data_IF_859689339994
#
_entry.id   IF_859689339994
#
_cell.length_a   1.000
_cell.length_b   1.000
_cell.length_c   1.000
_cell.angle_alpha   90.00
_cell.angle_beta   90.00
_cell.angle_gamma   90.00
#
_symmetry.space_group_name_H-M   'P 1'
#
loop_
_entity.id
_entity.type
_entity.pdbx_description
1 polymer ?
#
# COMPACT_ATOMS: atom_id res chain seq x y z
N UNK A 1 -5.89 -0.23 29.00
CA UNK A 1 -4.71 0.62 28.12
C UNK A 1 -3.98 0.63 27.84
N UNK A 2 -3.28 1.59 26.66
CA UNK A 2 -2.66 0.88 25.29
C UNK A 2 -1.21 0.69 25.77
N UNK A 3 -0.69 0.23 25.20
CA UNK A 3 1.11 -0.08 25.53
C UNK A 3 1.85 1.30 25.06
N UNK A 4 2.42 1.58 25.16
CA UNK A 4 3.10 2.94 24.97
C UNK A 4 4.80 2.38 23.82
N UNK A 5 4.91 1.38 23.55
CA UNK A 5 6.22 0.54 23.03
C UNK A 5 5.47 0.18 21.56
N UNK A 6 4.58 -0.36 21.78
CA UNK A 6 4.02 -1.57 20.29
C UNK A 6 2.40 -1.12 20.24
N UNK A 7 2.08 -0.12 21.11
CA UNK A 7 0.24 0.24 20.68
C UNK A 7 -0.56 -0.20 20.92
N UNK A 8 -0.43 -1.90 21.29
CA UNK A 8 -1.33 -2.79 21.77
C UNK A 8 -2.43 -2.27 22.82
N UNK A 9 -3.80 -2.94 22.36
CA UNK A 9 -4.76 -2.31 23.65
C UNK A 9 -4.79 -3.39 24.54
N UNK A 10 -4.57 -3.10 25.66
CA UNK A 10 -4.31 -4.70 26.68
C UNK A 10 -5.62 -4.18 27.82
N UNK A 11 -6.10 -4.97 28.71
CA UNK A 11 -6.68 -5.03 29.70
C UNK A 11 -6.30 -3.80 30.67
N UNK A 12 -7.35 -2.88 31.24
CA UNK A 12 -6.95 -2.00 32.62
C UNK A 12 -6.76 -2.74 33.53
N UNK A 13 -6.18 -4.22 33.66
CA UNK A 13 -5.65 -5.10 34.77
C UNK A 13 -4.49 -5.66 34.43
N UNK A 14 -3.88 -5.64 33.07
CA UNK A 14 -2.73 -6.16 32.77
C UNK A 14 -1.34 -5.39 33.06
N UNK A 15 -0.48 -6.57 33.92
CA UNK A 15 0.73 -6.04 34.55
C UNK A 15 1.87 -5.28 32.90
N UNK A 16 1.67 -6.40 32.31
CA UNK A 16 2.61 -6.52 31.06
C UNK A 16 1.69 -6.92 29.63
N UNK A 17 2.36 -6.21 28.80
CA UNK A 17 1.91 -6.16 27.30
C UNK A 17 1.84 -7.60 26.55
N UNK A 18 0.47 -8.29 26.10
CA UNK A 18 0.96 -9.74 25.60
C UNK A 18 1.10 -9.98 23.98
N UNK A 19 1.66 -8.84 23.71
CA UNK A 19 1.87 -8.85 22.41
C UNK A 19 3.95 -8.49 22.33
N UNK A 20 4.30 -7.76 23.36
CA UNK A 20 5.79 -7.26 23.40
C UNK A 20 6.68 -7.46 24.44
N UNK A 21 6.11 -8.07 25.44
CA UNK A 21 5.87 -8.34 27.23
C UNK A 21 6.34 -7.61 27.78
N UNK A 22 6.66 -6.43 27.74
CA UNK A 22 7.40 -5.09 28.46
C UNK A 22 6.43 -4.73 29.25
N UNK A 23 6.47 -4.39 30.59
CA UNK A 23 5.53 -3.76 31.61
C UNK A 23 4.67 -2.62 30.97
N UNK A 24 3.66 -2.52 32.29
CA UNK A 24 2.54 -1.49 31.47
C UNK A 24 2.91 -0.44 33.34
N UNK A 25 3.47 0.29 33.19
CA UNK A 25 3.66 0.94 34.46
C UNK A 25 1.81 1.77 34.91
N UNK A 26 2.03 1.18 35.96
CA UNK A 26 0.61 1.67 36.77
C UNK A 26 0.64 3.01 37.59
N UNK A 27 2.00 3.64 38.28
CA UNK A 27 2.05 4.46 39.60
C UNK A 27 2.89 5.54 38.95
N UNK A 28 2.33 6.53 37.74
CA UNK A 28 2.62 8.05 37.40
C UNK A 28 1.44 8.72 38.25
N UNK A 29 1.30 9.30 39.28
CA UNK A 29 0.07 10.56 39.60
C UNK A 29 0.36 11.71 38.73
N UNK A 30 -0.74 11.98 38.35
CA UNK A 30 -0.98 13.01 37.35
C UNK A 30 -0.19 14.25 38.26
N UNK A 31 1.27 14.72 37.76
CA UNK A 31 1.86 16.01 38.48
C UNK A 31 1.03 16.85 37.20
N UNK A 32 0.17 17.74 37.62
CA UNK A 32 -0.22 19.03 36.90
C UNK A 32 1.08 19.91 36.75
N UNK A 33 1.56 19.93 35.71
CA UNK A 33 2.89 21.17 35.53
C UNK A 33 1.97 22.34 35.17
N UNK A 34 1.94 23.45 35.62
CA UNK A 34 1.37 24.60 34.47
C UNK A 34 1.92 24.77 32.78
N UNK A 35 0.71 25.09 32.27
CA UNK A 35 1.30 25.56 31.41
C UNK A 35 2.69 26.69 30.83
N UNK A 36 3.44 25.98 31.21
CA UNK A 36 4.73 26.56 30.14
C UNK A 36 4.84 25.80 28.58
N UNK A 37 4.42 26.50 27.48
CA UNK A 37 4.42 25.84 25.94
C UNK A 37 5.94 25.66 25.81
N UNK A 38 6.01 24.07 26.04
CA UNK A 38 7.26 22.78 25.21
C UNK A 38 7.00 22.97 23.72
N UNK A 39 7.75 24.24 23.18
CA UNK A 39 7.85 23.57 21.91
C UNK A 39 8.67 22.31 21.74
N UNK A 40 8.53 21.27 21.86
CA UNK A 40 9.20 19.61 21.66
C UNK A 40 9.05 19.59 19.90
N UNK A 41 10.10 20.30 19.41
CA UNK A 41 10.39 20.11 18.01
C UNK A 41 10.00 18.29 17.65
N UNK A 42 8.65 18.41 16.21
CA UNK A 42 8.06 17.56 15.98
C UNK A 42 9.23 16.97 14.66
N UNK A 43 10.00 16.10 15.41
CA UNK A 43 10.61 15.85 14.65
C UNK A 43 11.07 13.91 15.01
N UNK A 44 10.34 13.99 15.57
CA UNK A 44 10.04 12.38 14.99
C UNK A 44 8.23 11.48 15.09
N UNK A 45 8.31 11.82 13.26
CA UNK A 45 7.26 11.26 13.06
C UNK A 45 7.19 10.04 12.67
N UNK A 46 6.97 8.96 14.03
CA UNK A 46 5.90 7.93 14.26
C UNK A 46 5.44 7.56 13.52
N UNK A 47 6.33 6.59 12.77
CA UNK A 47 5.61 5.76 11.30
C UNK A 47 4.24 4.95 11.70
N UNK A 48 3.49 5.34 11.09
CA UNK A 48 1.83 5.04 11.32
C UNK A 48 1.22 3.76 10.58
N UNK A 49 2.18 3.46 9.35
CA UNK A 49 1.71 2.06 8.77
C UNK A 49 1.40 1.07 9.28
N UNK A 50 0.49 0.53 9.13
CA UNK A 50 -0.27 -0.74 9.34
C UNK A 50 -1.48 -0.43 10.19
N UNK A 51 -2.19 0.40 10.89
CA UNK A 51 -2.61 1.08 11.42
C UNK A 51 -4.16 0.83 11.74
N UNK A 52 -4.17 0.74 10.09
CA UNK A 52 -5.28 0.22 9.38
C UNK A 52 -6.20 1.52 9.35
N UNK A 53 -7.52 1.96 8.64
CA UNK A 53 -7.87 2.95 7.83
C UNK A 53 -7.35 4.45 9.06
N UNK A 54 -6.87 4.54 10.14
CA UNK A 54 -6.68 5.75 10.84
C UNK A 54 -5.58 5.92 10.26
N UNK A 55 -4.40 5.32 9.72
CA UNK A 55 -3.57 5.65 9.59
C UNK A 55 -3.33 6.54 8.39
N UNK A 56 -3.14 7.89 8.72
CA UNK A 56 -2.68 8.95 7.99
C UNK A 56 -1.36 9.08 7.14
N UNK A 57 -1.87 8.97 5.61
CA UNK A 57 -1.23 8.51 4.51
C UNK A 57 -0.06 9.84 4.81
N UNK A 58 1.83 9.83 5.16
CA UNK A 58 1.93 10.86 4.55
C UNK A 58 1.84 12.05 3.25
N UNK A 59 2.21 13.20 3.59
CA UNK A 59 2.17 14.05 2.29
C UNK A 59 2.65 13.35 1.14
N UNK A 60 4.17 13.09 1.61
CA UNK A 60 5.12 13.04 0.38
C UNK A 60 4.40 11.41 -0.15
N UNK A 61 4.08 10.53 0.51
CA UNK A 61 3.59 9.57 -0.40
C UNK A 61 1.96 9.60 -1.54
N UNK A 62 1.36 10.62 -1.15
CA UNK A 62 0.40 11.10 -2.23
C UNK A 62 0.93 11.03 -3.84
N UNK A 63 -0.21 10.61 -4.32
CA UNK A 63 0.00 10.18 -5.92
C UNK A 63 -0.52 8.94 -6.43
N UNK A 64 0.35 9.19 -7.53
CA UNK A 64 -0.55 7.54 -8.69
C UNK A 64 -0.14 6.64 -8.17
N UNK A 65 -0.77 5.29 -8.03
CA UNK A 65 0.26 4.12 -7.83
C UNK A 65 0.18 3.57 -8.97
N UNK A 66 1.09 3.19 -9.62
CA UNK A 66 1.28 2.21 -10.87
C UNK A 66 1.29 0.89 -10.91
N UNK A 67 1.70 0.57 -9.68
CA UNK A 67 1.80 -0.78 -9.58
C UNK A 67 0.24 -1.15 -9.47
N UNK A 68 -0.51 -0.79 -8.48
CA UNK A 68 -1.61 -1.25 -8.43
C UNK A 68 -2.82 -1.15 -9.75
N UNK A 69 -2.67 0.06 -10.09
CA UNK A 69 -3.31 0.46 -11.83
C UNK A 69 -2.77 -1.01 -12.76
N UNK A 70 -1.80 -1.09 -13.15
CA UNK A 70 -1.08 -2.33 -13.58
C UNK A 70 -1.46 -3.83 -13.16
N UNK A 71 -0.72 -3.73 -12.09
CA UNK A 71 -1.02 -5.15 -11.91
C UNK A 71 -1.97 -5.69 -10.76
N UNK A 72 -3.11 -4.46 -10.31
CA UNK A 72 -4.58 -5.25 -9.71
C UNK A 72 -4.19 -6.17 -8.57
N UNK A 73 -4.61 -7.38 -9.06
CA UNK A 73 -5.05 -8.32 -7.67
C UNK A 73 -3.59 -8.25 -7.61
N UNK A 74 -2.73 -8.68 -8.04
CA UNK A 74 -1.24 -9.46 -8.16
C UNK A 74 -0.39 -8.26 -7.12
N UNK A 75 -0.63 -6.75 -7.40
CA UNK A 75 -0.42 -5.76 -6.37
C UNK A 75 -0.98 -5.78 -5.04
N UNK A 76 -2.26 -6.28 -5.07
CA UNK A 76 -2.98 -6.42 -4.18
C UNK A 76 -2.54 -7.25 -2.76
N UNK A 77 -2.29 -8.72 -3.47
CA UNK A 77 -1.87 -9.42 -2.72
C UNK A 77 -0.34 -9.17 -1.79
N UNK A 78 0.21 -8.68 -2.60
CA UNK A 78 2.04 -7.93 -2.25
C UNK A 78 1.73 -6.93 -1.19
N UNK A 79 0.41 -6.19 -1.09
CA UNK A 79 0.27 -4.97 -0.24
C UNK A 79 -0.96 -4.91 0.74
N UNK A 80 -1.58 -6.39 0.72
CA UNK A 80 -2.57 -6.70 1.43
C UNK A 80 -3.71 -6.21 1.41
N UNK A 81 -3.57 -5.86 0.27
CA UNK A 81 -5.21 -4.82 -0.38
C UNK A 81 -6.46 -5.51 -0.94
N UNK A 82 -6.64 -6.43 -0.55
CA UNK A 82 -7.85 -7.15 -1.04
C UNK A 82 -8.91 -6.66 -1.50
N UNK A 83 -9.08 -5.69 -1.84
CA UNK A 83 -10.03 -4.61 -2.16
C UNK A 83 -9.87 -4.63 -3.86
N UNK A 84 -8.58 -5.31 -4.27
CA UNK A 84 -8.27 -5.11 -5.45
C UNK A 84 -9.03 -6.59 -6.08
N UNK A 85 -9.32 -7.57 -5.29
CA UNK A 85 -10.30 -8.69 -6.23
C UNK A 85 -11.15 -8.07 -6.51
N UNK A 86 -11.85 -6.75 -6.38
CA UNK A 86 -13.05 -7.02 -7.06
C UNK A 86 -12.85 -6.67 -8.33
N UNK A 87 -11.39 -6.77 -9.08
CA UNK A 87 -11.28 -6.23 -10.50
C UNK A 87 -11.04 -7.70 -11.23
N UNK A 88 -11.58 -8.96 -10.13
CA UNK A 88 -12.38 -10.28 -11.26
C UNK A 88 -13.72 -10.04 -11.66
N UNK A 89 -14.57 -8.82 -10.60
CA UNK A 89 -15.97 -8.85 -11.63
C UNK A 89 -15.73 -8.32 -13.10
N UNK A 90 -16.45 -8.59 -13.86
CA UNK A 90 -16.15 -7.58 -14.85
C UNK A 90 -17.26 -6.87 -15.19
N UNK A 91 -16.69 -5.36 -15.60
CA UNK A 91 -17.07 -4.20 -15.64
C UNK A 91 -16.73 -3.65 -14.44
N UNK A 92 -16.70 -3.67 -13.16
CA UNK A 92 -15.89 -3.63 -11.95
C UNK A 92 -14.74 -3.50 -12.17
N UNK A 93 -14.00 -4.06 -13.15
CA UNK A 93 -12.72 -4.05 -13.09
C UNK A 93 -11.66 -2.38 -13.37
N UNK A 94 -12.72 -1.94 -14.96
CA UNK A 94 -12.65 -0.92 -15.16
C UNK A 94 -12.29 0.08 -14.35
N UNK A 95 -13.27 0.21 -13.63
CA UNK A 95 -13.39 1.39 -12.20
C UNK A 95 -12.16 1.26 -11.22
N UNK A 96 -12.13 -0.21 -11.05
CA UNK A 96 -10.84 -0.89 -9.69
C UNK A 96 -9.88 0.07 -10.42
N UNK A 97 -9.24 -0.43 -11.69
CA UNK A 97 -8.29 -0.15 -12.01
C UNK A 97 -7.49 1.26 -11.25
N UNK A 98 -8.44 2.18 -11.55
CA UNK A 98 -8.21 3.88 -11.51
C UNK A 98 -8.43 3.78 -9.90
N UNK A 99 -9.11 3.07 -9.30
CA UNK A 99 -9.18 3.24 -7.84
C UNK A 99 -8.25 2.60 -7.13
N UNK A 100 -7.57 1.66 -7.76
CA UNK A 100 -6.37 1.24 -7.35
C UNK A 100 -4.93 1.98 -7.86
N UNK A 101 -5.19 2.88 -8.44
CA UNK A 101 -4.44 4.12 -8.75
C UNK A 101 -4.28 4.86 -8.49
N UNK A 102 -5.31 5.82 -8.03
CA UNK A 102 -5.42 6.95 -7.14
C UNK A 102 -5.14 7.15 -5.29
N UNK A 103 -5.95 5.55 -5.12
CA UNK A 103 -5.98 5.03 -3.63
C UNK A 103 -4.84 4.23 -3.39
N UNK A 104 -4.24 3.31 -4.39
CA UNK A 104 -3.45 2.51 -4.04
C UNK A 104 -2.27 2.52 -2.88
N UNK A 105 -1.55 3.75 -2.81
CA UNK A 105 -0.67 4.41 -1.93
C UNK A 105 -1.55 4.51 -0.56
N UNK A 106 -2.42 4.94 -0.29
CA UNK A 106 -3.24 4.88 0.98
C UNK A 106 -3.33 3.32 1.17
N UNK A 107 -3.89 2.92 0.68
CA UNK A 107 -4.14 1.60 1.07
C UNK A 107 -3.49 1.17 1.35
N UNK A 108 -2.21 0.38 0.89
CA UNK A 108 -0.83 -0.22 1.17
C UNK A 108 -0.04 0.20 2.27
N UNK A 109 -0.24 1.62 2.81
CA UNK A 109 0.40 2.08 3.80
C UNK A 109 -0.62 2.25 5.14
N UNK A 110 -2.01 1.64 4.95
CA UNK A 110 -2.91 1.42 5.87
C UNK A 110 -2.84 0.38 6.19
N UNK A 111 -2.80 -1.21 5.21
CA UNK A 111 -2.88 -2.02 5.37
C UNK A 111 -2.20 -2.81 5.86
N UNK A 112 -0.81 -2.65 5.61
CA UNK A 112 0.86 -3.24 5.60
C UNK A 112 1.42 -2.41 6.94
N UNK A 113 2.52 -2.70 7.53
CA UNK A 113 3.60 -2.53 8.23
C UNK A 113 4.45 -2.12 7.98
N UNK A 114 5.09 -0.86 7.16
CA UNK A 114 6.72 -0.78 6.66
C UNK A 114 7.58 -0.17 7.71
N UNK A 115 8.95 -0.76 7.37
CA UNK A 115 10.00 -0.19 7.79
C UNK A 115 10.45 1.13 8.25
N UNK A 116 10.27 2.38 6.52
CA UNK A 116 10.21 3.12 6.87
C UNK A 116 9.44 3.78 5.43
N UNK A 117 9.21 5.28 5.56
CA UNK A 117 8.91 6.04 4.16
C UNK A 117 9.79 5.75 2.82
N UNK A 118 10.61 5.59 2.96
CA UNK A 118 11.83 5.29 2.29
C UNK A 118 11.72 3.83 1.74
N UNK A 119 11.42 3.26 2.64
CA UNK A 119 11.34 1.41 2.08
C UNK A 119 10.11 1.31 1.66
N UNK A 120 8.94 2.04 2.03
CA UNK A 120 7.78 1.99 1.07
C UNK A 120 8.20 2.46 0.00
N UNK A 121 8.56 3.53 -0.74
CA UNK A 121 8.88 4.11 -1.99
C UNK A 121 9.52 3.22 -2.58
N UNK A 122 10.84 2.89 -1.93
CA UNK A 122 11.58 1.86 -2.71
C UNK A 122 10.37 0.52 -3.32
N UNK A 123 9.65 0.02 -2.24
CA UNK A 123 8.85 -1.15 -2.76
C UNK A 123 7.58 -0.74 -3.63
N UNK A 124 6.93 0.10 -3.45
CA UNK A 124 6.28 1.18 -4.56
C UNK A 124 6.85 1.37 -5.83
N UNK A 125 7.69 1.77 -6.04
CA UNK A 125 9.04 1.74 -7.05
C UNK A 125 8.72 0.55 -8.19
N UNK A 126 9.38 -0.34 -7.19
CA UNK A 126 9.75 -1.80 -7.80
C UNK A 126 8.19 -2.56 -8.17
N UNK A 127 7.09 -2.29 -7.55
CA UNK A 127 5.51 -2.55 -7.89
C UNK A 127 5.54 -1.35 -9.29
N UNK A 128 5.79 -0.45 -9.64
CA UNK A 128 5.68 0.41 -10.73
C UNK A 128 5.95 -0.11 -11.90
N UNK A 129 7.90 -0.05 -11.85
CA UNK A 129 8.52 -0.96 -13.05
C UNK A 129 7.75 -1.83 -13.02
N UNK A 130 7.69 -3.11 -12.57
CA UNK A 130 7.19 -3.98 -12.96
C UNK A 130 6.25 -4.15 -13.69
N UNK A 131 5.00 -3.68 -12.83
CA UNK A 131 3.60 -3.58 -13.65
C UNK A 131 3.89 -2.96 -14.74
N UNK A 132 4.62 -1.66 -15.38
CA UNK A 132 4.95 -0.87 -16.55
C UNK A 132 5.36 -1.68 -17.60
N UNK A 133 6.69 -2.59 -16.94
CA UNK A 133 7.02 -3.53 -17.79
C UNK A 133 5.90 -4.37 -18.39
N UNK A 134 5.97 -5.17 -17.50
CA UNK A 134 4.91 -6.55 -18.15
C UNK A 134 3.64 -5.80 -18.63
N UNK A 135 3.11 -4.87 -18.46
CA UNK A 135 1.78 -3.91 -19.50
C UNK A 135 2.32 -3.69 -20.49
N UNK A 136 3.73 -3.54 -20.85
CA UNK A 136 4.46 -2.92 -22.64
C UNK A 136 4.84 -4.22 -22.83
N UNK A 137 5.25 -5.46 -22.45
CA UNK A 137 5.60 -6.92 -23.21
C UNK A 137 3.76 -7.11 -23.26
N UNK A 138 2.62 -7.27 -22.43
CA UNK A 138 1.46 -7.64 -23.08
C UNK A 138 0.89 -6.79 -24.15
N UNK A 139 1.33 -5.98 -24.73
CA UNK A 139 0.80 -4.26 -25.48
C UNK A 139 1.49 -5.06 -26.85
N UNK A 140 2.90 -5.53 -26.61
CA UNK A 140 3.96 -5.74 -27.61
C UNK A 140 3.14 -7.04 -28.16
N UNK A 141 2.94 -8.10 -27.39
CA UNK A 141 2.44 -9.29 -27.91
C UNK A 141 1.52 -9.22 -28.77
N UNK A 142 0.39 -8.28 -27.95
CA UNK A 142 -0.97 -8.30 -28.71
C UNK A 142 -0.80 -7.62 -30.32
N UNK A 143 -0.27 -6.63 -29.97
CA UNK A 143 0.15 -5.94 -31.88
C UNK A 143 0.87 -7.12 -32.21
N UNK A 144 1.67 -8.12 -32.14
CA UNK A 144 2.60 -8.97 -33.04
C UNK A 144 1.55 -10.26 -33.17
N UNK A 145 0.21 -10.64 -32.28
CA UNK A 145 -0.79 -11.50 -32.61
C UNK A 145 -1.66 -10.82 -33.98
N UNK A 146 -1.87 -10.01 -33.52
CA UNK A 146 -2.68 -8.60 -34.70
C UNK A 146 -2.27 -8.58 -35.55
N UNK A 147 -0.82 -8.36 -35.87
CA UNK A 147 -0.24 -8.16 -37.09
C UNK A 147 0.16 -9.37 -37.67
N UNK A 148 1.02 -11.06 -36.90
CA UNK A 148 0.39 -12.27 -37.46
C UNK A 148 -1.02 -12.28 -38.04
N UNK A 149 -1.91 -12.21 -37.48
CA UNK A 149 -2.99 -12.70 -38.07
C UNK A 149 -3.74 -11.67 -39.40
N UNK A 150 -3.48 -10.88 -39.29
CA UNK A 150 -3.55 -9.78 -40.84
C UNK A 150 -3.00 -10.32 -42.03
N UNK A 151 -1.80 -10.43 -41.98
CA UNK A 151 -1.16 -11.56 -42.50
C UNK A 151 -1.05 -12.39 -43.01
N UNK A 152 -1.99 -13.55 -42.25
CA UNK A 152 -2.58 -14.82 -42.41
C UNK A 152 -3.51 -14.58 -43.29
N UNK A 153 -4.36 -13.38 -43.12
CA UNK A 153 -5.66 -13.02 -43.56
C UNK A 153 -5.53 -12.40 -45.70
N UNK A 154 -4.42 -12.08 -45.43
CA UNK A 154 -3.69 -11.66 -46.66
C UNK A 154 -4.13 -12.84 -48.06
N UNK A 155 -4.77 -12.50 -48.76
CA UNK A 155 -5.05 -14.06 -49.74
C UNK A 155 -3.66 -13.91 -50.55
N UNK A 156 -3.03 -13.03 -50.65
CA UNK A 156 -1.40 -13.13 -51.29
C UNK A 156 -0.58 -13.55 -50.70
N UNK A 157 -0.96 -14.00 -49.29
CA UNK A 157 0.53 -14.24 -48.43
C UNK A 157 1.07 -15.62 -48.71
N UNK A 158 -0.06 -16.45 -49.83
CA UNK A 158 0.52 -18.08 -49.62
C UNK A 158 0.95 -17.85 -51.75
N UNK A 159 0.71 -16.89 -52.48
CA UNK A 159 1.31 -17.10 -53.58
C UNK A 159 2.77 -16.87 -54.06
N UNK A 160 3.44 -16.95 -53.30
CA UNK A 160 5.06 -16.73 -53.26
C UNK A 160 5.95 -17.97 -52.95
#
# INVERSE_FOLDING_TARGET
MFCTECGQKNSDTATFCLSCGKPLDRDVPIIQTPAGGMQGSINNTANNSGQGKMAALPPELTGWNWGGFFLTWIWGIGNSTFIAFLAFIPFVNIVMIFVLGAKGNEWAWQNKRWNSIEHFKKVQKLWAIWGTVLFALWILFILIIIIAAMAAADPYYYEY
#
